data_IF_196010730544
#
_entry.id   IF_196010730544
#
_cell.length_a   1.000
_cell.length_b   1.000
_cell.length_c   1.000
_cell.angle_alpha   90.00
_cell.angle_beta   90.00
_cell.angle_gamma   90.00
#
_symmetry.space_group_name_H-M   'P 1'
#
loop_
_entity.id
_entity.type
_entity.pdbx_description
1 polymer ?
#
# COMPACT_ATOMS: atom_id res chain seq x y z
N UNK A 1 7.92 10.66 3.67
CA UNK A 1 8.56 8.84 2.95
C UNK A 1 7.79 8.33 1.86
N UNK A 2 6.36 8.43 1.54
CA UNK A 2 5.84 8.17 0.71
C UNK A 2 6.15 8.20 -0.66
N UNK A 3 6.89 9.54 -0.94
CA UNK A 3 7.56 9.99 -1.88
C UNK A 3 8.89 9.66 -2.62
N UNK A 4 9.99 8.97 -1.09
CA UNK A 4 11.19 8.33 -1.33
C UNK A 4 10.48 6.48 -1.65
N UNK A 5 9.46 5.85 -1.13
CA UNK A 5 9.05 4.83 -1.69
C UNK A 5 8.55 4.88 -3.07
N UNK A 6 7.48 6.33 -3.47
CA UNK A 6 7.36 6.08 -5.31
C UNK A 6 7.98 5.76 -5.85
N UNK A 7 9.12 7.10 -5.67
CA UNK A 7 10.27 7.31 -6.38
C UNK A 7 11.22 6.15 -6.52
N UNK A 8 11.66 5.56 -5.29
CA UNK A 8 12.26 4.04 -5.35
C UNK A 8 11.38 2.72 -6.23
N UNK A 9 10.13 3.28 -6.17
CA UNK A 9 9.20 2.38 -7.18
C UNK A 9 9.55 2.47 -8.85
N UNK A 10 9.48 3.81 -9.00
CA UNK A 10 9.31 4.55 -10.49
C UNK A 10 10.46 4.00 -11.39
N UNK A 11 12.01 4.55 -10.18
CA UNK A 11 13.36 4.31 -10.83
C UNK A 11 13.46 2.57 -10.89
N UNK A 12 13.03 1.67 -9.93
CA UNK A 12 13.08 0.05 -10.47
C UNK A 12 12.47 -0.14 -11.95
N UNK A 13 11.06 0.34 -11.89
CA UNK A 13 10.16 0.10 -13.14
C UNK A 13 10.88 1.01 -14.80
N UNK A 14 11.50 2.02 -14.23
CA UNK A 14 12.26 2.58 -15.51
C UNK A 14 13.08 2.18 -16.04
N UNK A 15 14.27 1.90 -14.84
CA UNK A 15 15.40 0.96 -14.93
C UNK A 15 15.01 -0.48 -15.49
N UNK A 16 14.14 -0.97 -15.16
CA UNK A 16 14.08 -2.38 -16.14
C UNK A 16 13.30 -2.30 -17.62
N UNK A 17 12.61 -0.55 -17.80
CA UNK A 17 12.02 -0.29 -19.32
C UNK A 17 13.65 -0.42 -20.14
N UNK A 18 14.57 0.68 -19.53
CA UNK A 18 15.45 0.34 -20.54
C UNK A 18 17.00 -0.03 -20.66
N UNK A 19 16.50 -1.12 -19.56
CA UNK A 19 17.69 -2.73 -19.66
C UNK A 19 18.48 -1.97 -18.92
N UNK A 20 18.60 -0.96 -18.12
CA UNK A 20 20.23 -0.82 -17.29
C UNK A 20 20.07 -0.93 -15.55
N UNK A 21 19.54 -1.83 -15.25
CA UNK A 21 19.29 -2.43 -14.00
C UNK A 21 20.52 -3.08 -13.47
N UNK A 22 21.08 -1.80 -12.98
CA UNK A 22 22.43 -2.45 -12.25
C UNK A 22 21.94 -3.61 -10.99
N UNK A 23 22.64 -4.55 -10.89
CA UNK A 23 22.08 -5.88 -9.58
C UNK A 23 22.43 -5.03 -7.66
N UNK A 24 23.42 -4.03 -7.76
CA UNK A 24 23.23 -3.81 -6.30
C UNK A 24 21.76 -2.42 -6.48
N UNK A 25 21.15 -1.74 -7.19
CA UNK A 25 20.16 -1.00 -7.24
C UNK A 25 18.85 -2.36 -7.03
N UNK A 26 18.55 -3.30 -7.75
CA UNK A 26 17.71 -4.15 -7.80
C UNK A 26 17.23 -4.60 -6.22
N UNK A 27 18.47 -4.81 -5.62
CA UNK A 27 18.08 -4.92 -3.96
C UNK A 27 17.95 -3.65 -3.00
N UNK A 28 18.57 -2.46 -3.48
CA UNK A 28 18.94 -1.65 -2.46
C UNK A 28 17.53 -0.17 -2.48
N UNK A 29 16.67 -0.32 -3.74
CA UNK A 29 15.65 0.28 -3.81
C UNK A 29 14.41 0.08 -2.69
N UNK A 30 14.20 -1.40 -2.53
CA UNK A 30 12.97 -2.07 -1.90
C UNK A 30 13.66 -2.22 -0.90
N UNK A 31 14.74 -2.66 -0.15
CA UNK A 31 15.42 -2.22 1.12
C UNK A 31 15.30 -0.43 1.46
N UNK A 32 15.48 0.93 0.57
CA UNK A 32 15.49 1.85 1.40
C UNK A 32 14.05 1.64 1.51
N UNK A 33 13.22 1.07 0.33
CA UNK A 33 11.52 1.65 0.99
C UNK A 33 10.99 0.59 2.36
N UNK A 34 11.43 -0.52 2.43
CA UNK A 34 11.19 -0.95 4.25
C UNK A 34 12.32 -0.40 5.17
N UNK A 35 13.55 0.26 4.86
CA UNK A 35 13.70 1.25 5.85
C UNK A 35 13.23 2.40 6.18
N UNK A 36 12.37 2.96 4.93
CA UNK A 36 11.39 4.11 5.12
C UNK A 36 10.44 3.79 5.71
N UNK A 37 9.58 2.68 5.92
CA UNK A 37 8.40 2.26 6.37
C UNK A 37 8.65 1.91 7.75
N UNK A 38 9.36 1.51 8.29
CA UNK A 38 10.01 1.29 9.65
C UNK A 38 9.95 2.65 10.45
N UNK A 39 11.12 3.46 9.84
CA UNK A 39 11.38 4.56 10.25
C UNK A 39 10.01 5.75 9.89
N UNK A 40 8.81 5.32 9.53
CA UNK A 40 8.00 6.38 9.32
C UNK A 40 6.89 5.65 10.76
N UNK A 41 6.75 4.38 10.75
CA UNK A 41 6.32 3.86 11.52
C UNK A 41 6.57 4.17 13.03
N UNK A 42 8.01 3.91 13.35
CA UNK A 42 8.70 4.15 14.74
C UNK A 42 8.44 6.42 15.11
N UNK A 43 8.37 6.91 14.15
CA UNK A 43 7.91 8.52 13.93
C UNK A 43 6.86 8.51 14.38
N UNK A 44 5.78 8.50 13.63
CA UNK A 44 4.22 7.98 14.17
C UNK A 44 4.08 7.65 15.44
N UNK A 45 4.83 7.09 16.01
CA UNK A 45 4.50 5.93 17.32
C UNK A 45 5.54 7.19 18.24
N UNK A 46 6.20 7.73 18.15
CA UNK A 46 7.24 8.60 19.20
C UNK A 46 6.37 10.01 18.78
N UNK A 47 5.73 10.33 17.92
CA UNK A 47 4.82 11.99 17.74
C UNK A 47 3.95 11.45 18.14
N UNK A 48 2.78 10.20 18.74
CA UNK A 48 1.47 10.39 19.04
C UNK A 48 2.10 10.50 20.81
N UNK A 49 2.99 10.05 21.09
CA UNK A 49 3.68 9.87 22.76
C UNK A 49 3.98 11.06 23.23
N UNK A 50 5.03 12.08 22.39
CA UNK A 50 5.33 12.73 23.25
C UNK A 50 4.60 14.33 23.41
N UNK A 51 3.17 14.22 23.10
CA UNK A 51 2.74 15.44 23.11
C UNK A 51 1.41 14.99 23.36
N UNK A 52 0.95 15.15 24.86
CA UNK A 52 -1.16 15.28 24.78
C UNK A 52 -1.78 15.63 24.31
N UNK A 53 -1.16 16.48 22.92
CA UNK A 53 -2.57 17.19 22.31
C UNK A 53 -3.24 16.36 21.21
N UNK A 54 -4.56 16.39 21.18
CA UNK A 54 -5.76 15.31 20.04
C UNK A 54 -4.85 15.49 18.89
N UNK A 55 -4.67 16.83 18.11
CA UNK A 55 -3.90 16.77 17.21
C UNK A 55 -2.83 15.83 17.14
N UNK A 56 -1.75 15.96 17.82
CA UNK A 56 -0.67 15.32 17.63
C UNK A 56 -0.69 13.81 17.80
N UNK A 57 -2.25 12.89 18.39
CA UNK A 57 -2.26 11.91 18.92
C UNK A 57 -3.10 11.33 17.22
N UNK A 58 -3.52 12.02 16.65
CA UNK A 58 -4.23 11.98 15.32
C UNK A 58 -3.43 11.64 14.36
N UNK A 59 -1.99 12.44 14.40
CA UNK A 59 -1.45 13.02 13.18
C UNK A 59 -0.45 11.84 13.12
N UNK A 60 0.20 11.54 14.95
CA UNK A 60 0.98 10.27 14.80
C UNK A 60 0.42 8.79 14.35
N UNK A 61 -1.02 8.68 14.57
CA UNK A 61 -1.54 7.50 14.01
C UNK A 61 -1.73 7.34 12.34
N UNK A 62 -2.24 8.49 12.01
CA UNK A 62 -1.94 8.41 10.43
C UNK A 62 -0.65 8.46 9.74
N UNK A 63 0.66 9.42 10.54
CA UNK A 63 1.73 8.74 9.61
C UNK A 63 2.16 7.36 9.94
N UNK A 64 1.82 6.08 11.09
CA UNK A 64 1.98 5.31 11.08
C UNK A 64 1.44 4.33 9.86
N UNK A 65 0.20 5.14 9.40
CA UNK A 65 -0.54 4.29 8.51
C UNK A 65 -0.62 4.39 7.32
N UNK A 66 0.67 5.93 7.24
CA UNK A 66 1.41 5.85 5.63
C UNK A 66 2.58 4.88 5.84
N UNK A 67 3.11 4.39 7.12
CA UNK A 67 4.26 3.85 6.77
C UNK A 67 3.62 1.98 6.43
N UNK A 68 2.15 1.94 7.00
CA UNK A 68 2.24 0.96 6.39
C UNK A 68 1.90 0.94 4.62
N UNK A 69 1.69 1.97 4.18
CA UNK A 69 1.42 1.87 2.40
C UNK A 69 2.97 1.85 1.89
N UNK A 70 3.49 2.91 2.91
CA UNK A 70 5.06 2.74 2.25
C UNK A 70 5.95 1.70 2.26
N UNK A 71 5.43 0.33 2.93
CA UNK A 71 5.89 -0.89 3.38
C UNK A 71 5.17 -1.76 2.20
N UNK A 72 3.44 -1.30 2.10
CA UNK A 72 3.05 -2.48 0.89
C UNK A 72 3.42 -1.55 -0.54
N UNK A 73 4.09 -0.10 -0.65
CA UNK A 73 4.30 -0.02 -2.32
C UNK A 73 6.21 -0.70 -2.22
N UNK A 74 6.79 -0.58 -1.07
CA UNK A 74 8.11 -1.20 -0.84
C UNK A 74 8.22 -2.91 -1.82
N UNK A 75 7.38 -3.71 -0.94
CA UNK A 75 6.73 -4.96 -2.06
C UNK A 75 6.11 -5.10 -3.15
N UNK A 76 5.43 -4.01 -3.47
CA UNK A 76 5.35 -4.00 -4.91
C UNK A 76 6.06 -3.57 -5.80
N UNK A 77 7.48 -2.99 -5.24
CA UNK A 77 8.86 -2.83 -6.11
C UNK A 77 9.71 -3.86 -5.74
N UNK A 78 9.54 -4.42 -4.79
CA UNK A 78 10.56 -6.08 -4.63
C UNK A 78 10.00 -7.17 -5.84
N UNK A 79 8.52 -7.11 -5.96
CA UNK A 79 7.81 -8.11 -6.90
C UNK A 79 7.81 -7.41 -8.31
N UNK A 80 8.19 -6.20 -8.53
CA UNK A 80 8.64 -5.80 -9.87
C UNK A 80 10.33 -5.84 -10.54
N UNK A 81 10.78 -5.98 -9.67
CA UNK A 81 12.18 -6.15 -9.66
C UNK A 81 12.86 -7.59 -10.28
N UNK A 82 11.49 -8.54 -10.03
CA UNK A 82 11.47 -9.61 -10.89
C UNK A 82 10.78 -10.21 -12.20
N UNK A 83 10.68 -8.73 -12.88
CA UNK A 83 10.52 -8.69 -14.08
C UNK A 83 11.90 -8.97 -15.10
N UNK A 84 12.27 -10.23 -15.42
CA UNK A 84 13.47 -10.20 -16.32
C UNK A 84 12.94 -10.29 -17.52
N UNK A 85 12.88 -8.78 -18.31
CA UNK A 85 13.06 -8.81 -19.72
C UNK A 85 13.95 -9.35 -20.12
N UNK A 86 13.75 -9.72 -21.19
CA UNK A 86 14.81 -11.03 -21.75
C UNK A 86 15.02 -9.80 -23.45
N UNK A 87 16.26 -9.59 -23.28
CA UNK A 87 17.33 -9.02 -23.89
C UNK A 87 16.33 -9.22 -25.28
N UNK A 88 16.44 -8.12 -25.97
CA UNK A 88 15.47 -8.05 -27.83
C UNK A 88 16.67 -8.89 -28.58
N UNK A 89 17.69 -9.40 -28.39
CA UNK A 89 18.82 -9.56 -29.47
C UNK A 89 18.70 -11.24 -28.81
N UNK A 90 17.92 -11.85 -28.11
CA UNK A 90 18.06 -13.08 -28.15
C UNK A 90 16.81 -13.84 -29.17
N UNK A 91 17.53 -14.43 -30.31
CA UNK A 91 16.57 -14.97 -31.43
C UNK A 91 15.55 -15.82 -30.82
N UNK A 92 15.37 -15.79 -29.95
CA UNK A 92 14.55 -17.20 -29.25
C UNK A 92 12.93 -16.22 -28.81
N UNK A 93 12.13 -15.59 -29.85
CA UNK A 93 10.52 -15.26 -29.25
C UNK A 93 9.63 -16.00 -28.89
N UNK A 94 10.38 -17.59 -28.57
CA UNK A 94 9.40 -18.02 -27.72
C UNK A 94 9.47 -18.81 -26.50
N UNK A 95 10.66 -19.05 -25.76
CA UNK A 95 10.47 -19.02 -24.65
C UNK A 95 10.67 -17.98 -23.57
N UNK A 96 9.64 -17.15 -22.74
CA UNK A 96 9.71 -16.23 -21.83
C UNK A 96 10.34 -17.58 -20.64
N UNK A 97 11.84 -18.02 -20.88
CA UNK A 97 11.97 -19.05 -19.70
C UNK A 97 12.43 -17.96 -18.50
N UNK A 98 11.57 -18.20 -17.36
CA UNK A 98 12.03 -17.07 -16.22
C UNK A 98 13.15 -17.81 -15.50
N UNK A 99 14.60 -17.58 -16.05
CA UNK A 99 15.36 -18.60 -15.38
C UNK A 99 15.01 -17.13 -14.12
N UNK A 100 14.59 -17.03 -13.63
CA UNK A 100 15.00 -16.30 -11.88
C UNK A 100 13.34 -16.10 -11.93
N UNK A 101 12.73 -16.57 -12.13
CA UNK A 101 11.16 -16.07 -11.83
C UNK A 101 11.01 -17.02 -10.37
N UNK A 102 10.25 -16.10 -9.60
CA UNK A 102 10.12 -16.11 -7.93
C UNK A 102 9.78 -17.79 -8.10
N UNK A 103 11.08 -18.36 -7.13
CA UNK A 103 10.03 -19.69 -6.22
C UNK A 103 8.70 -19.71 -5.73
N UNK A 104 7.97 -20.48 -6.28
CA UNK A 104 6.42 -20.70 -5.89
C UNK A 104 6.24 -19.63 -3.91
N UNK A 105 7.15 -20.22 -3.18
CA UNK A 105 7.25 -19.70 -1.98
C UNK A 105 7.49 -18.05 -1.51
N UNK A 106 8.60 -17.60 -2.46
CA UNK A 106 8.54 -16.17 -2.52
C UNK A 106 7.50 -15.17 -3.13
N UNK A 107 6.78 -15.75 -4.27
CA UNK A 107 5.28 -14.82 -4.62
C UNK A 107 4.58 -14.84 -3.39
N UNK A 108 4.31 -16.25 -2.75
CA UNK A 108 3.38 -15.95 -1.76
C UNK A 108 3.90 -15.28 -0.62
N UNK A 109 5.33 -15.55 0.02
CA UNK A 109 5.44 -14.06 0.85
C UNK A 109 5.71 -12.80 0.44
N UNK A 110 5.31 -12.11 -0.44
CA UNK A 110 5.44 -10.58 -0.85
C UNK A 110 3.69 -10.75 -0.50
N UNK A 111 3.06 -11.44 -1.06
CA UNK A 111 1.43 -11.41 -0.88
C UNK A 111 1.23 -11.32 0.44
N UNK A 112 1.62 -12.18 1.13
CA UNK A 112 1.42 -11.93 2.83
C UNK A 112 1.79 -11.38 3.25
N UNK A 113 3.28 -10.36 3.12
CA UNK A 113 3.61 -9.37 3.74
C UNK A 113 2.56 -8.28 3.79
N UNK A 114 2.14 -8.28 1.85
CA UNK A 114 1.17 -6.79 1.94
C UNK A 114 -0.06 -6.98 2.57
N UNK A 115 -0.81 -8.40 2.52
CA UNK A 115 -2.01 -8.80 2.95
C UNK A 115 -1.76 -8.77 4.34
N UNK A 116 -0.51 -8.75 5.28
CA UNK A 116 -0.38 -8.59 6.93
C UNK A 116 -0.50 -7.03 7.15
N UNK A 117 -0.17 -6.37 6.22
CA UNK A 117 -0.04 -4.84 6.50
C UNK A 117 -1.10 -4.37 6.08
N UNK A 118 -2.00 -4.74 5.26
CA UNK A 118 -3.53 -4.81 5.28
C UNK A 118 -4.26 -4.78 6.80
N UNK A 119 -4.18 -5.91 6.62
CA UNK A 119 -4.52 -6.66 8.13
C UNK A 119 -4.51 -5.58 9.56
N UNK A 120 -3.12 -5.25 9.92
CA UNK A 120 -2.95 -4.86 10.77
C UNK A 120 -3.17 -3.20 10.66
N UNK A 121 -3.54 -2.61 9.48
CA UNK A 121 -3.81 -1.35 9.21
C UNK A 121 -5.99 -1.44 9.76
N UNK A 122 -5.96 -2.61 9.01
CA UNK A 122 -7.66 -2.61 9.51
C UNK A 122 -7.59 -2.74 10.91
N UNK A 123 -7.14 -3.25 11.98
CA UNK A 123 -7.05 -4.30 13.10
C UNK A 123 -7.41 -2.70 13.74
N UNK A 124 -5.83 -1.73 13.71
CA UNK A 124 -5.77 -0.61 14.24
C UNK A 124 -6.98 0.28 14.43
N UNK A 125 -7.45 0.57 12.76
CA UNK A 125 -8.71 0.81 12.80
C UNK A 125 -9.70 1.23 13.42
N UNK A 126 -9.96 0.04 13.37
CA UNK A 126 -11.06 -1.05 14.29
C UNK A 126 -11.14 -1.00 15.73
N UNK A 127 -9.92 -0.97 16.23
CA UNK A 127 -9.46 -0.76 17.61
C UNK A 127 -9.86 1.05 17.97
N UNK A 128 -9.00 1.68 17.25
CA UNK A 128 -9.50 3.52 17.07
C UNK A 128 -11.04 3.65 17.14
N UNK A 129 -11.63 2.75 16.33
CA UNK A 129 -12.72 3.34 16.42
C UNK A 129 -13.88 3.10 17.29
N UNK A 130 -13.37 1.36 17.55
CA UNK A 130 -13.87 1.36 19.37
C UNK A 130 -13.89 1.75 20.55
N UNK A 131 -13.01 3.06 20.33
CA UNK A 131 -12.63 4.07 21.49
C UNK A 131 -13.21 5.68 21.44
N UNK A 132 -13.75 5.81 20.01
CA UNK A 132 -14.69 6.79 19.60
C UNK A 132 -15.73 7.36 20.34
N UNK A 133 -16.16 6.97 21.04
CA UNK A 133 -16.92 7.23 22.40
C UNK A 133 -16.00 8.22 23.49
N UNK A 134 -15.13 7.78 23.48
CA UNK A 134 -13.64 8.35 24.74
C UNK A 134 -13.77 9.89 24.19
N UNK A 135 -13.51 9.67 22.80
CA UNK A 135 -12.99 11.06 22.77
C UNK A 135 -13.22 11.41 21.06
N UNK A 136 -13.08 12.77 20.46
CA UNK A 136 -13.26 13.11 18.79
C UNK A 136 -11.91 12.29 18.44
N UNK A 137 -10.64 12.58 18.77
CA UNK A 137 -9.16 12.35 18.45
C UNK A 137 -9.31 10.39 17.87
N UNK A 138 -9.97 9.94 18.43
CA UNK A 138 -10.29 8.38 17.96
C UNK A 138 -11.26 8.18 17.14
N UNK A 139 -12.12 8.98 16.83
CA UNK A 139 -12.91 8.97 15.90
C UNK A 139 -12.53 9.44 14.57
N UNK A 140 -11.61 10.82 14.65
CA UNK A 140 -10.86 10.68 13.66
C UNK A 140 -9.76 10.54 13.17
N UNK A 141 -8.91 9.65 13.76
CA UNK A 141 -7.67 9.00 13.53
C UNK A 141 -8.45 7.45 13.05
N UNK A 142 -9.50 6.90 14.07
CA UNK A 142 -9.94 5.76 13.02
C UNK A 142 -10.71 5.47 11.96
N UNK A 143 -11.44 6.52 11.41
CA UNK A 143 -11.82 6.99 10.48
C UNK A 143 -10.73 7.31 9.21
N UNK A 144 -9.58 7.92 9.38
CA UNK A 144 -8.37 7.91 8.76
C UNK A 144 -7.76 6.72 8.59
N UNK A 145 -7.31 5.99 9.42
CA UNK A 145 -6.75 4.88 9.44
C UNK A 145 -7.47 3.57 8.88
N UNK A 146 -8.87 3.69 8.57
CA UNK A 146 -9.61 3.07 7.71
C UNK A 146 -9.15 3.39 6.44
N UNK A 147 -9.62 4.39 6.08
CA UNK A 147 -9.36 5.30 4.12
C UNK A 147 -7.59 4.62 4.34
N UNK A 148 -6.76 4.95 4.95
CA UNK A 148 -5.62 4.36 4.65
C UNK A 148 -5.59 2.68 4.56
N UNK A 149 -6.18 1.82 5.71
CA UNK A 149 -6.24 0.26 5.41
C UNK A 149 -7.09 -0.17 3.52
N UNK A 150 -8.02 0.87 3.70
CA UNK A 150 -8.56 0.48 1.52
C UNK A 150 -7.36 1.22 1.00
N UNK A 151 -6.53 1.61 1.51
CA UNK A 151 -5.14 1.68 0.17
C UNK A 151 -4.33 0.63 0.57
N UNK A 152 -4.02 0.09 1.81
CA UNK A 152 -3.67 -0.94 2.29
C UNK A 152 -3.88 -2.22 1.24
N UNK A 153 -4.99 -2.82 1.25
CA UNK A 153 -5.90 -3.70 0.48
C UNK A 153 -5.88 -3.52 -1.16
N UNK A 154 -5.97 -2.38 -1.88
CA UNK A 154 -5.64 -2.25 -2.95
C UNK A 154 -4.22 -2.12 -3.85
N UNK A 155 -3.18 -2.15 -2.37
CA UNK A 155 -1.76 -2.30 -2.85
C UNK A 155 -2.21 -3.75 -2.98
N UNK A 156 -2.39 -4.43 -1.87
CA UNK A 156 -2.01 -6.36 -1.77
C UNK A 156 -2.70 -6.77 -3.27
N UNK A 157 -4.09 -5.85 -4.44
CA UNK A 157 -4.46 -6.51 -5.36
C UNK A 157 -3.60 -6.22 -6.34
N UNK A 158 -2.58 -5.30 -6.56
CA UNK A 158 -1.47 -5.03 -7.25
C UNK A 158 -0.26 -5.83 -7.20
N UNK A 159 -0.02 -5.89 -5.82
CA UNK A 159 1.14 -7.00 -5.19
C UNK A 159 0.72 -8.38 -6.50
N UNK A 160 -0.60 -8.88 -5.62
CA UNK A 160 -0.82 -10.26 -6.43
C UNK A 160 -0.74 -10.14 -7.40
N UNK A 161 -1.63 -9.31 -8.40
CA UNK A 161 -1.26 -9.02 -9.85
C UNK A 161 0.26 -9.12 -10.36
N UNK A 162 1.16 -8.08 -10.11
CA UNK A 162 2.11 -8.39 -10.11
C UNK A 162 3.05 -9.84 -10.06
N UNK A 163 2.54 -10.40 -8.94
CA UNK A 163 3.67 -11.63 -8.70
C UNK A 163 2.63 -12.90 -9.68
N UNK A 164 1.64 -12.81 -10.12
CA UNK A 164 0.39 -13.73 -10.73
C UNK A 164 1.23 -13.61 -12.14
N UNK A 165 1.35 -12.48 -12.59
CA UNK A 165 1.67 -12.15 -14.08
C UNK A 165 3.19 -12.61 -13.94
N UNK A 166 3.84 -12.42 -13.55
CA UNK A 166 5.66 -12.97 -13.65
C UNK A 166 5.78 -14.13 -13.80
N UNK A 167 4.82 -15.36 -12.85
CA UNK A 167 4.65 -16.63 -12.76
C UNK A 167 3.92 -17.10 -13.75
N UNK A 168 3.27 -16.49 -14.84
CA UNK A 168 2.34 -16.58 -15.83
C UNK A 168 1.32 -17.44 -15.51
N UNK A 169 0.88 -17.35 -14.48
CA UNK A 169 -0.43 -17.87 -13.88
C UNK A 169 -1.49 -17.07 -13.48
N UNK A 170 -1.90 -16.05 -14.66
CA UNK A 170 -2.81 -15.00 -13.70
C UNK A 170 -3.88 -15.31 -15.00
N UNK A 171 -4.71 -16.14 -14.09
CA UNK A 171 -6.10 -16.70 -14.61
C UNK A 171 -7.23 -15.48 -15.22
N UNK A 172 -7.92 -16.18 -16.25
CA UNK A 172 -9.54 -15.02 -16.57
C UNK A 172 -10.50 -14.53 -15.44
N UNK A 173 -10.42 -15.22 -13.79
CA UNK A 173 -11.09 -14.92 -13.02
C UNK A 173 -10.17 -13.83 -12.49
N UNK A 174 -8.84 -14.23 -12.29
CA UNK A 174 -8.31 -13.26 -10.94
C UNK A 174 -8.32 -11.78 -11.72
N UNK A 175 -7.98 -12.03 -13.23
CA UNK A 175 -8.04 -10.53 -14.31
C UNK A 175 -9.29 -9.42 -13.72
N UNK A 176 -10.35 -10.03 -13.08
CA UNK A 176 -11.55 -9.60 -12.67
C UNK A 176 -11.99 -9.19 -11.57
N UNK A 177 -11.23 -10.19 -10.31
CA UNK A 177 -10.78 -10.21 -9.15
C UNK A 177 -10.17 -9.04 -8.57
N UNK A 178 -9.02 -8.80 -8.78
CA UNK A 178 -7.67 -7.75 -8.21
C UNK A 178 -7.85 -6.47 -8.44
N UNK A 179 -9.03 -6.38 -9.75
CA UNK A 179 -9.28 -4.73 -9.85
C UNK A 179 -10.69 -4.26 -9.28
N UNK A 180 -11.55 -5.47 -9.06
CA UNK A 180 -12.80 -5.65 -8.44
C UNK A 180 -12.80 -5.41 -7.42
N UNK A 181 -11.61 -5.51 -6.33
CA UNK A 181 -10.98 -5.66 -4.77
C UNK A 181 -10.64 -3.95 -4.86
N UNK A 182 -10.34 -3.59 -5.78
CA UNK A 182 -9.45 -2.18 -5.72
C UNK A 182 -11.04 -1.32 -6.11
N UNK A 183 -11.78 -1.07 -6.77
CA UNK A 183 -12.84 -0.69 -6.60
C UNK A 183 -14.12 -0.43 -5.64
N UNK A 184 -13.86 -2.06 -4.73
CA UNK A 184 -14.79 -1.99 -4.12
C UNK A 184 -13.98 -1.57 -2.46
N UNK A 185 -12.66 -1.82 -2.19
CA UNK A 185 -12.09 -0.82 -1.49
C UNK A 185 -12.10 0.60 -1.47
N UNK A 186 -11.47 1.59 -2.77
CA UNK A 186 -12.40 3.05 -3.15
C UNK A 186 -13.53 3.14 -2.98
N UNK A 187 -14.52 3.00 -3.52
CA UNK A 187 -15.68 2.85 -3.33
C UNK A 187 -16.49 2.84 -1.77
N UNK A 188 -15.85 1.96 -0.71
CA UNK A 188 -16.22 1.85 0.57
C UNK A 188 -15.81 3.08 1.19
N UNK A 189 -14.59 3.37 0.97
CA UNK A 189 -14.00 5.03 1.66
C UNK A 189 -14.23 5.78 1.29
N UNK A 190 -15.18 5.82 -0.41
CA UNK A 190 -15.94 7.10 -0.79
C UNK A 190 -17.48 7.13 -0.01
N UNK A 191 -18.04 6.18 0.09
CA UNK A 191 -19.08 6.14 0.70
C UNK A 191 -19.14 6.09 2.24
N UNK A 192 -18.56 5.93 2.94
CA UNK A 192 -17.95 5.47 4.44
C UNK A 192 -18.02 7.17 4.71
N UNK A 193 -16.71 7.65 3.72
CA UNK A 193 -16.63 9.29 4.40
C UNK A 193 -17.88 10.15 3.98
N UNK A 194 -18.48 10.07 2.88
CA UNK A 194 -19.65 10.62 2.54
C UNK A 194 -20.84 10.45 3.58
N UNK A 195 -20.88 9.03 4.48
CA UNK A 195 -21.66 8.79 5.59
C UNK A 195 -21.39 9.49 6.45
N UNK A 196 -19.69 10.27 7.01
CA UNK A 196 -19.37 10.54 8.13
C UNK A 196 -19.77 12.12 7.84
N UNK A 197 -19.54 12.30 6.42
CA UNK A 197 -19.95 14.11 6.59
C UNK A 197 -21.49 14.13 6.57
N UNK A 198 -22.49 13.10 5.73
CA UNK A 198 -23.86 13.25 6.42
C UNK A 198 -24.47 13.65 8.36
N UNK A 199 -23.22 12.69 9.05
CA UNK A 199 -23.72 12.42 10.26
C UNK A 199 -22.59 13.08 11.08
N UNK A 200 -21.89 14.28 10.79
CA UNK A 200 -21.26 15.06 11.63
C UNK A 200 -21.09 16.38 11.99
N UNK A 201 -20.95 16.39 13.30
CA UNK A 201 -20.22 17.43 13.61
C UNK A 201 -19.70 18.45 12.68
N UNK A 202 -19.98 19.73 11.95
CA UNK A 202 -19.38 20.35 11.27
C UNK A 202 -17.59 20.41 11.57
N UNK A 203 -17.16 20.47 12.58
CA UNK A 203 -16.19 20.22 13.33
C UNK A 203 -15.05 18.88 12.86
N UNK A 204 -15.68 17.39 12.63
CA UNK A 204 -15.58 17.07 12.05
C UNK A 204 -15.81 16.06 10.46
N UNK A 205 -15.99 17.17 9.87
CA UNK A 205 -16.56 17.21 8.41
C UNK A 205 -14.93 17.09 7.46
N UNK A 206 -13.89 17.66 7.95
CA UNK A 206 -12.65 17.34 7.24
C UNK A 206 -12.28 15.84 7.22
N UNK A 207 -12.62 14.96 8.03
CA UNK A 207 -12.41 13.24 8.46
C UNK A 207 -13.12 12.80 7.19
N UNK A 208 -14.63 13.10 6.65
CA UNK A 208 -15.29 12.56 5.48
C UNK A 208 -14.50 13.02 3.89
N UNK A 209 -14.08 14.31 4.14
CA UNK A 209 -13.22 14.61 2.91
C UNK A 209 -11.88 14.07 2.58
N UNK A 210 -11.16 13.77 3.67
CA UNK A 210 -10.20 12.42 3.75
C UNK A 210 -10.50 11.48 2.96
N UNK A 211 -11.25 11.20 3.69
CA UNK A 211 -11.84 9.50 3.34
C UNK A 211 -11.92 9.63 2.17
N UNK A 212 -12.83 10.37 1.72
CA UNK A 212 -12.83 10.43 0.12
C UNK A 212 -12.08 10.04 -0.76
N UNK A 213 -10.22 11.69 -0.09
CA UNK A 213 -9.57 11.67 -0.97
C UNK A 213 -8.82 10.40 -1.41
N UNK A 214 -9.02 9.36 -0.10
CA UNK A 214 -8.00 8.71 0.02
C UNK A 214 -8.87 6.83 -0.71
N UNK A 215 -10.01 7.18 -0.92
CA UNK A 215 -11.27 6.33 -1.62
C UNK A 215 -10.78 6.63 -3.06
N UNK A 216 -10.32 7.98 -3.59
CA UNK A 216 -10.42 8.53 -4.79
C UNK A 216 -8.46 7.85 -5.46
N UNK A 217 -7.88 7.88 -3.95
CA UNK A 217 -6.30 7.04 -4.60
C UNK A 217 -6.29 5.62 -4.80
N UNK A 218 -7.63 4.95 -3.56
CA UNK A 218 -7.46 3.93 -4.20
C UNK A 218 -7.81 3.16 -5.68
N UNK A 219 -8.58 4.42 -6.44
CA UNK A 219 -8.67 4.19 -7.76
C UNK A 219 -7.71 4.35 -8.77
N UNK A 220 -6.53 5.23 -8.57
CA UNK A 220 -5.89 5.16 -8.74
C UNK A 220 -4.51 4.34 -9.15
N UNK A 221 -4.52 3.26 -8.10
CA UNK A 221 -4.00 2.32 -8.31
C UNK A 221 -4.16 0.62 -9.46
#
# INVERSE_FOLDING_TARGET
MICIALFATAATIIRQIIHTYNPIARYALPVIGYLAAVLTVIYGWNYMHETATASNFVAGHVICGVGFITACVATTATASTRFTLIPANSERTDQLQPADAFNSSQGYILIAVATLMAVMAWIWAFWLLSKSSEHNAYYVAGHVMAGLACICSSLVALVATIVRQIRNNYTKAERKQWPALVLIMGSISILWGLQVLANSNPALSSTGYIMIGLGLVCYSI
#
